data_IF_038793538011
#
_entry.id   IF_038793538011
#
_cell.length_a   1.000
_cell.length_b   1.000
_cell.length_c   1.000
_cell.angle_alpha   90.00
_cell.angle_beta   90.00
_cell.angle_gamma   90.00
#
_symmetry.space_group_name_H-M   'P 1'
#
loop_
_entity.id
_entity.type
_entity.pdbx_description
1 polymer ?
#
# COMPACT_ATOMS: atom_id res chain seq x y z
N UNK A 1 12.75 -23.58 25.02
CA UNK A 1 12.73 -22.11 24.34
C UNK A 1 11.76 -22.66 23.47
N UNK A 2 11.13 -21.91 23.04
CA UNK A 2 9.91 -21.59 22.31
C UNK A 2 10.54 -21.24 21.19
N UNK A 3 10.70 -19.85 20.64
CA UNK A 3 11.07 -19.80 19.36
C UNK A 3 12.27 -18.57 19.85
N UNK A 4 13.00 -18.12 18.65
CA UNK A 4 13.85 -17.21 18.36
C UNK A 4 13.55 -16.06 17.61
N UNK A 5 14.32 -14.90 17.67
CA UNK A 5 13.59 -14.13 16.92
C UNK A 5 14.51 -12.90 16.43
N UNK A 6 15.55 -12.74 15.44
CA UNK A 6 16.11 -11.25 14.86
C UNK A 6 14.94 -10.15 14.95
N UNK A 7 15.73 -8.80 15.52
CA UNK A 7 15.45 -7.79 15.02
C UNK A 7 15.92 -6.93 14.34
N UNK A 8 15.95 -6.26 13.38
CA UNK A 8 16.59 -5.43 12.31
C UNK A 8 16.58 -4.16 12.37
N UNK A 9 17.11 -3.14 12.66
CA UNK A 9 16.62 -1.96 12.30
C UNK A 9 17.72 -1.83 11.30
N UNK A 10 16.85 -0.93 10.07
CA UNK A 10 17.66 -1.01 8.63
C UNK A 10 17.71 0.49 8.43
N UNK A 11 19.01 1.39 7.94
CA UNK A 11 19.12 2.67 8.23
C UNK A 11 19.80 2.46 6.52
N UNK A 12 20.08 3.03 5.88
CA UNK A 12 20.49 3.26 3.83
C UNK A 12 22.43 3.12 4.24
N UNK A 13 22.74 2.83 5.42
CA UNK A 13 24.41 2.73 5.36
C UNK A 13 24.33 1.49 6.11
N UNK A 14 23.21 1.16 7.58
CA UNK A 14 24.16 0.22 8.58
C UNK A 14 22.67 -0.65 8.76
N UNK A 15 22.66 -1.67 9.49
CA UNK A 15 21.88 -2.40 9.89
C UNK A 15 22.40 -2.60 11.51
N UNK A 16 21.39 -2.11 12.32
CA UNK A 16 21.79 -2.75 13.77
C UNK A 16 20.50 -4.10 13.88
N UNK A 17 21.42 -5.06 14.63
CA UNK A 17 21.16 -6.70 14.58
C UNK A 17 20.82 -6.58 16.22
N UNK A 18 19.69 -7.37 16.23
CA UNK A 18 19.46 -7.99 17.95
C UNK A 18 19.43 -9.84 17.77
N UNK A 19 19.66 -10.35 18.05
CA UNK A 19 19.01 -11.58 18.45
C UNK A 19 18.71 -12.13 19.63
N UNK A 20 17.39 -12.73 19.97
CA UNK A 20 17.17 -13.32 21.12
C UNK A 20 15.91 -14.40 21.19
N UNK A 21 15.70 -15.07 22.14
CA UNK A 21 15.03 -16.05 22.26
C UNK A 21 14.01 -15.51 22.94
N UNK A 22 13.23 -16.33 23.30
CA UNK A 22 11.64 -16.42 24.45
C UNK A 22 12.04 -18.07 25.02
N UNK A 23 11.31 -18.16 26.02
CA UNK A 23 11.37 -19.38 26.78
C UNK A 23 10.12 -19.69 26.75
N UNK A 24 9.87 -20.69 27.39
CA UNK A 24 8.20 -21.27 28.16
C UNK A 24 7.37 -20.58 28.87
N UNK A 25 8.44 -19.66 29.98
CA UNK A 25 7.94 -18.65 30.98
C UNK A 25 7.58 -17.01 30.00
N UNK A 26 7.65 -17.37 28.52
CA UNK A 26 7.61 -16.01 27.78
C UNK A 26 8.50 -14.76 28.11
N UNK A 27 9.40 -15.22 28.79
CA UNK A 27 10.73 -14.27 28.98
C UNK A 27 11.20 -14.03 27.93
N UNK A 28 11.49 -13.00 27.86
CA UNK A 28 12.39 -12.98 25.92
C UNK A 28 13.82 -12.15 26.44
N UNK A 29 14.53 -12.83 26.16
CA UNK A 29 16.40 -12.63 26.45
C UNK A 29 17.16 -12.04 25.20
N UNK A 30 17.89 -11.40 25.40
CA UNK A 30 18.74 -10.78 24.24
C UNK A 30 20.10 -11.93 24.65
N UNK A 31 20.50 -12.24 23.67
CA UNK A 31 21.04 -12.92 23.52
C UNK A 31 22.71 -12.43 22.95
N UNK A 32 22.59 -11.84 22.08
CA UNK A 32 23.91 -11.24 20.93
C UNK A 32 23.27 -9.83 20.05
N UNK A 33 24.02 -8.98 19.97
CA UNK A 33 23.88 -8.05 18.88
C UNK A 33 25.16 -7.72 18.41
N UNK A 34 24.46 -6.61 16.93
CA UNK A 34 25.89 -7.11 16.38
C UNK A 34 25.53 -5.52 14.69
N UNK A 35 26.54 -5.21 14.69
CA UNK A 35 26.22 -3.70 13.62
C UNK A 35 26.59 -4.25 12.32
N UNK A 36 25.94 -4.48 11.31
CA UNK A 36 26.61 -4.51 10.05
C UNK A 36 26.10 -3.73 8.22
N UNK A 37 26.87 -3.80 7.46
CA UNK A 37 26.74 -2.92 6.73
C UNK A 37 25.70 -3.29 5.78
N UNK A 38 24.88 -2.07 5.73
CA UNK A 38 23.57 -2.57 4.64
C UNK A 38 23.83 -2.62 2.94
N UNK A 39 24.79 -3.62 2.70
CA UNK A 39 25.13 -3.68 0.76
C UNK A 39 25.80 -5.26 1.31
N UNK A 40 25.85 -5.84 0.16
CA UNK A 40 25.85 -7.77 0.13
C UNK A 40 27.21 -7.90 0.59
N UNK A 41 28.06 -7.50 0.87
CA UNK A 41 29.26 -7.99 1.90
C UNK A 41 28.48 -8.07 3.50
N UNK A 42 27.80 -6.97 3.67
CA UNK A 42 27.09 -6.91 5.22
C UNK A 42 26.23 -8.22 5.49
N UNK A 43 25.27 -8.36 4.30
CA UNK A 43 24.24 -9.45 4.19
C UNK A 43 24.68 -10.56 4.61
N UNK A 44 25.79 -11.24 4.07
CA UNK A 44 26.40 -12.18 4.28
C UNK A 44 26.79 -12.49 5.93
N UNK A 45 27.66 -11.17 6.23
CA UNK A 45 28.04 -11.26 7.97
C UNK A 45 26.98 -11.41 8.59
N UNK A 46 25.74 -11.22 8.18
CA UNK A 46 24.40 -10.90 8.72
C UNK A 46 23.85 -11.61 8.62
N UNK A 47 24.09 -12.73 7.91
CA UNK A 47 23.24 -14.58 7.83
C UNK A 47 24.22 -15.42 8.67
N UNK A 48 25.50 -15.07 8.45
CA UNK A 48 26.52 -16.50 9.13
C UNK A 48 26.45 -16.38 10.39
N UNK A 49 26.14 -14.82 11.00
CA UNK A 49 26.13 -14.18 12.58
C UNK A 49 24.31 -14.92 13.19
N UNK A 50 23.48 -14.54 11.94
CA UNK A 50 22.25 -15.35 12.37
C UNK A 50 22.63 -17.15 13.04
N UNK A 51 23.14 -17.83 11.40
CA UNK A 51 23.73 -18.92 11.56
C UNK A 51 24.42 -19.40 13.11
N UNK A 52 25.28 -18.77 13.60
CA UNK A 52 26.63 -18.47 14.50
C UNK A 52 25.60 -18.62 15.92
N UNK A 53 24.56 -18.09 16.39
CA UNK A 53 23.22 -17.78 17.32
C UNK A 53 22.05 -18.63 17.21
N UNK A 54 21.39 -19.33 16.33
CA UNK A 54 20.52 -20.09 15.84
C UNK A 54 21.28 -21.65 16.31
N UNK A 55 21.50 -22.12 17.73
CA UNK A 55 22.29 -23.07 17.81
C UNK A 55 21.01 -24.37 18.10
N UNK A 56 19.88 -24.20 18.60
CA UNK A 56 18.91 -25.14 17.88
C UNK A 56 18.20 -24.98 17.11
N UNK A 57 18.41 -25.72 15.66
CA UNK A 57 17.89 -25.68 14.61
C UNK A 57 16.24 -26.08 14.31
N UNK A 58 16.42 -26.65 15.23
CA UNK A 58 14.46 -27.48 15.59
C UNK A 58 13.54 -26.26 15.93
N UNK A 59 14.28 -25.59 16.55
CA UNK A 59 13.11 -24.23 16.88
C UNK A 59 13.16 -23.18 16.20
N UNK A 60 11.62 -22.90 15.54
CA UNK A 60 11.30 -21.93 14.67
C UNK A 60 12.50 -20.52 14.99
N UNK A 61 13.07 -19.71 13.91
CA UNK A 61 13.62 -18.43 13.77
C UNK A 61 12.49 -18.00 12.95
N UNK A 62 12.63 -16.39 13.61
CA UNK A 62 12.39 -15.23 12.74
C UNK A 62 12.78 -13.90 12.74
N UNK A 63 12.49 -13.54 11.66
CA UNK A 63 13.58 -12.05 11.11
C UNK A 63 12.60 -11.41 11.49
N UNK A 64 12.13 -10.00 11.47
CA UNK A 64 11.75 -9.14 12.03
C UNK A 64 12.41 -7.71 11.67
N UNK A 65 12.14 -6.59 10.76
CA UNK A 65 12.46 -5.75 10.17
C UNK A 65 11.04 -4.29 10.41
N UNK A 66 11.38 -3.43 10.23
CA UNK A 66 10.56 -2.23 10.14
C UNK A 66 10.51 -1.96 8.52
N UNK A 67 9.64 -2.07 7.67
CA UNK A 67 9.57 -1.21 6.39
C UNK A 67 9.52 0.49 6.16
N UNK A 68 11.21 0.87 6.68
CA UNK A 68 11.67 2.04 6.72
C UNK A 68 12.65 2.33 4.95
N UNK A 69 11.54 3.23 4.31
CA UNK A 69 11.78 3.71 3.09
C UNK A 69 11.78 2.32 2.32
N UNK A 70 12.90 2.26 1.32
CA UNK A 70 13.73 1.24 0.41
C UNK A 70 14.83 0.52 0.71
N UNK A 71 15.24 0.89 1.80
CA UNK A 71 16.49 0.20 2.67
C UNK A 71 16.53 -0.61 2.98
N UNK A 72 15.15 -1.56 3.29
CA UNK A 72 15.08 -2.72 3.82
C UNK A 72 15.12 -3.62 2.81
N UNK A 73 14.52 -3.69 1.49
CA UNK A 73 14.00 -4.62 0.87
C UNK A 73 15.13 -5.16 -0.07
N UNK A 74 16.53 -4.81 -0.12
CA UNK A 74 17.59 -5.74 -0.47
C UNK A 74 17.91 -6.78 0.43
N UNK A 75 17.86 -6.25 1.97
CA UNK A 75 18.25 -7.32 3.15
C UNK A 75 17.37 -8.37 3.22
N UNK A 76 15.77 -7.71 2.84
CA UNK A 76 14.82 -8.56 3.23
C UNK A 76 14.95 -9.68 1.79
N UNK A 77 15.15 -8.86 1.12
CA UNK A 77 15.09 -10.16 -0.52
C UNK A 77 16.08 -11.00 -0.53
N UNK A 78 17.45 -10.93 -0.01
CA UNK A 78 18.54 -11.29 0.61
C UNK A 78 18.16 -12.70 1.33
N UNK A 79 17.22 -12.10 2.77
CA UNK A 79 16.99 -13.36 3.35
C UNK A 79 15.83 -14.00 3.08
N UNK A 80 15.32 -13.53 2.49
CA UNK A 80 13.94 -14.59 1.68
C UNK A 80 14.85 -15.40 0.48
N UNK A 81 15.39 -15.39 0.02
CA UNK A 81 16.20 -16.33 -1.14
C UNK A 81 17.00 -17.15 -0.38
N UNK A 82 17.69 -16.88 1.45
CA UNK A 82 18.28 -18.07 1.83
C UNK A 82 17.03 -18.36 2.60
N UNK A 83 15.39 -18.48 2.18
CA UNK A 83 14.73 -19.58 2.99
C UNK A 83 14.37 -19.22 4.28
N UNK A 84 15.14 -17.55 5.05
CA UNK A 84 14.55 -17.50 6.30
C UNK A 84 13.16 -17.05 6.39
N UNK A 85 12.34 -16.97 7.41
CA UNK A 85 11.43 -16.56 7.99
C UNK A 85 11.27 -15.15 8.13
N UNK A 86 11.31 -14.76 6.99
CA UNK A 86 11.45 -12.55 7.18
C UNK A 86 9.94 -12.26 7.35
N UNK A 87 9.92 -11.48 8.42
CA UNK A 87 8.58 -10.57 8.88
C UNK A 87 8.64 -8.87 8.88
N UNK A 88 8.32 -8.24 7.84
CA UNK A 88 8.63 -6.94 7.36
C UNK A 88 6.91 -6.12 8.00
N UNK A 89 7.86 -5.35 9.15
CA UNK A 89 6.38 -4.28 9.78
C UNK A 89 6.50 -3.20 9.38
N UNK A 90 4.81 -2.38 9.41
CA UNK A 90 4.99 -1.42 9.30
C UNK A 90 5.15 -0.59 9.99
N UNK A 91 5.46 0.96 9.95
CA UNK A 91 5.99 1.75 10.59
C UNK A 91 5.57 2.17 11.91
N UNK A 92 4.09 2.51 11.48
CA UNK A 92 2.89 2.55 12.86
C UNK A 92 2.66 1.22 13.89
N UNK A 93 3.12 0.21 13.28
CA UNK A 93 2.58 -1.05 14.20
C UNK A 93 4.12 -1.41 14.84
N UNK A 94 5.32 -1.06 14.23
CA UNK A 94 6.64 -0.95 14.92
C UNK A 94 6.08 -0.10 16.25
N UNK A 95 6.43 1.38 15.68
CA UNK A 95 6.37 2.51 17.00
C UNK A 95 5.57 2.56 18.00
N UNK A 96 4.01 2.03 17.58
CA UNK A 96 3.03 1.38 18.89
C UNK A 96 3.64 0.40 20.02
N UNK A 97 3.90 -0.60 19.17
CA UNK A 97 4.70 -1.72 19.82
C UNK A 97 6.01 -1.43 20.88
N UNK A 98 6.86 -0.53 19.99
CA UNK A 98 8.05 -0.11 20.66
C UNK A 98 7.15 1.39 22.04
N UNK A 99 6.54 1.55 22.01
CA UNK A 99 5.99 2.90 22.75
C UNK A 99 5.17 2.20 23.98
N UNK A 100 4.77 1.22 23.47
CA UNK A 100 4.05 -0.04 24.52
C UNK A 100 5.18 -0.41 25.56
N UNK A 101 6.19 -0.84 25.15
CA UNK A 101 7.25 -1.55 25.91
C UNK A 101 7.74 -0.18 27.10
N UNK A 102 7.44 0.69 26.86
CA UNK A 102 7.75 1.81 27.99
C UNK A 102 9.36 2.36 27.93
N UNK A 103 9.69 2.06 26.79
CA UNK A 103 11.69 2.56 26.56
C UNK A 103 11.44 3.92 26.50
N UNK A 104 12.07 4.32 27.35
CA UNK A 104 12.64 5.93 27.88
C UNK A 104 13.73 6.50 26.88
N UNK A 105 14.67 5.94 26.47
CA UNK A 105 15.62 6.13 25.19
C UNK A 105 14.99 5.83 23.90
N UNK A 106 15.60 6.03 22.64
CA UNK A 106 15.36 5.77 21.37
C UNK A 106 17.12 5.96 20.99
N UNK A 107 17.19 4.51 20.18
CA UNK A 107 18.31 4.67 19.28
C UNK A 107 18.27 3.47 18.07
N UNK A 108 18.81 3.34 17.59
CA UNK A 108 18.96 2.10 16.52
C UNK A 108 18.87 0.67 17.20
N UNK A 109 19.60 0.64 18.38
CA UNK A 109 19.99 -0.69 18.94
C UNK A 109 19.00 -0.86 19.84
N UNK A 110 18.48 -0.10 20.44
CA UNK A 110 17.01 -0.20 20.99
C UNK A 110 16.34 -0.33 20.27
N UNK A 111 15.85 0.36 19.36
CA UNK A 111 15.00 0.02 18.28
C UNK A 111 14.68 -1.88 17.48
N UNK A 112 16.18 -2.21 17.46
CA UNK A 112 16.50 -3.71 16.78
C UNK A 112 16.15 -4.58 18.15
N UNK A 113 16.30 -4.25 19.35
CA UNK A 113 15.65 -5.22 20.90
C UNK A 113 14.46 -5.52 20.60
N UNK A 114 13.56 -4.10 20.32
CA UNK A 114 12.28 -4.20 20.53
C UNK A 114 12.10 -5.12 19.00
N UNK A 115 12.29 -4.93 18.05
CA UNK A 115 11.97 -5.30 16.75
C UNK A 115 12.03 -7.09 17.28
N UNK A 116 13.05 -7.26 17.80
CA UNK A 116 13.43 -8.69 17.63
C UNK A 116 12.53 -9.30 19.30
N UNK A 117 11.96 -8.21 20.19
CA UNK A 117 10.84 -9.30 21.00
C UNK A 117 9.56 -8.86 20.73
N UNK A 118 9.43 -7.95 19.91
CA UNK A 118 8.06 -8.14 18.90
C UNK A 118 7.97 -9.34 18.15
N UNK A 119 9.03 -9.71 17.31
CA UNK A 119 9.36 -11.18 16.58
C UNK A 119 9.07 -12.38 17.44
N UNK A 120 9.81 -12.60 18.84
CA UNK A 120 9.41 -13.12 19.54
C UNK A 120 8.32 -13.47 20.09
N UNK A 121 7.62 -12.57 20.28
CA UNK A 121 6.41 -12.81 21.23
C UNK A 121 4.98 -12.91 20.47
N UNK A 122 4.93 -12.72 19.37
CA UNK A 122 3.95 -12.22 18.11
C UNK A 122 4.29 -13.46 17.19
N UNK A 123 2.92 -13.83 16.63
CA UNK A 123 2.85 -14.76 15.64
C UNK A 123 2.52 -13.74 14.24
N UNK A 124 3.40 -13.28 13.30
CA UNK A 124 4.30 -12.34 12.54
C UNK A 124 3.44 -12.88 11.41
N UNK A 125 2.99 -12.17 10.69
CA UNK A 125 2.64 -12.75 9.19
C UNK A 125 4.29 -12.18 7.96
N UNK A 126 4.39 -13.69 7.39
CA UNK A 126 5.86 -13.26 7.05
C UNK A 126 5.47 -12.58 5.91
N UNK A 127 6.75 -11.89 5.05
CA UNK A 127 6.31 -11.44 4.16
C UNK A 127 7.33 -11.87 2.87
N UNK A 128 6.33 -11.82 1.77
CA UNK A 128 6.90 -12.17 0.31
C UNK A 128 7.40 -11.11 -0.53
N UNK A 129 8.27 -11.24 -1.32
CA UNK A 129 8.69 -10.30 -2.09
C UNK A 129 7.37 -9.60 -3.34
N UNK A 130 7.35 -8.75 -3.51
CA UNK A 130 6.42 -8.22 -4.49
C UNK A 130 7.60 -9.28 -6.00
N UNK A 131 6.72 -9.23 -7.24
CA UNK A 131 7.25 -9.84 -8.09
C UNK A 131 7.74 -8.85 -8.89
N UNK A 132 8.64 -9.23 -9.51
CA UNK A 132 9.66 -7.97 -10.26
C UNK A 132 8.65 -6.95 -11.47
N UNK A 133 7.36 -7.79 -12.07
CA UNK A 133 6.75 -7.30 -12.90
C UNK A 133 5.65 -5.89 -12.56
N UNK A 134 5.26 -6.60 -11.29
CA UNK A 134 4.71 -5.56 -10.73
C UNK A 134 5.07 -4.72 -9.94
N UNK A 135 6.88 -5.18 -9.36
CA UNK A 135 7.49 -3.67 -8.69
C UNK A 135 7.73 -2.53 -9.69
N UNK A 136 8.31 -2.98 -11.26
CA UNK A 136 8.40 -2.34 -12.26
C UNK A 136 7.12 -1.32 -12.26
N UNK A 137 6.02 -1.88 -12.64
CA UNK A 137 5.10 -1.20 -12.95
C UNK A 137 4.37 -0.19 -11.69
N UNK A 138 4.76 -0.32 -10.53
CA UNK A 138 4.94 0.18 -9.58
C UNK A 138 5.76 1.63 -9.29
N UNK A 139 7.07 1.66 -10.15
CA UNK A 139 8.01 2.68 -10.35
C UNK A 139 7.40 3.46 -11.22
N UNK A 140 7.16 2.97 -12.51
CA UNK A 140 6.44 3.55 -13.47
C UNK A 140 5.46 4.32 -13.17
N UNK A 141 4.19 4.18 -12.70
CA UNK A 141 3.04 4.64 -12.02
C UNK A 141 3.32 5.49 -10.97
N UNK A 142 4.04 5.11 -9.63
CA UNK A 142 4.80 6.16 -9.08
C UNK A 142 5.12 7.34 -9.78
N UNK A 143 6.03 6.81 -10.23
CA UNK A 143 7.19 8.54 -10.87
C UNK A 143 5.71 9.37 -11.96
N UNK A 144 4.72 8.59 -12.82
CA UNK A 144 3.80 9.42 -13.15
C UNK A 144 3.07 9.82 -12.68
N UNK A 145 2.65 10.00 -11.26
CA UNK A 145 2.34 10.54 -10.20
C UNK A 145 2.64 11.28 -9.75
N UNK A 146 3.94 11.35 -9.31
CA UNK A 146 5.18 12.74 -9.05
C UNK A 146 5.18 13.51 -9.81
N UNK A 147 5.58 13.75 -11.22
CA UNK A 147 5.63 14.33 -12.27
C UNK A 147 3.87 14.95 -12.66
N UNK A 148 3.02 14.41 -12.08
CA UNK A 148 1.64 15.15 -12.41
C UNK A 148 1.23 16.00 -11.28
N UNK A 149 2.32 15.78 -9.66
CA UNK A 149 1.60 16.52 -8.92
C UNK A 149 2.83 17.91 -9.46
N UNK A 150 4.18 17.77 -9.52
CA UNK A 150 4.78 18.94 -10.14
C UNK A 150 4.36 19.71 -11.13
N UNK A 151 3.78 18.85 -11.98
CA UNK A 151 2.92 20.03 -12.99
C UNK A 151 1.95 21.12 -12.58
N UNK A 152 1.08 20.27 -11.27
CA UNK A 152 0.03 20.92 -11.15
C UNK A 152 1.09 22.27 -10.13
N UNK A 153 2.09 21.90 -9.48
CA UNK A 153 2.67 22.97 -8.37
C UNK A 153 2.76 24.13 -9.53
N UNK A 154 4.18 23.71 -10.50
CA UNK A 154 4.28 24.69 -11.52
C UNK A 154 3.32 25.78 -12.16
N UNK A 155 1.85 24.71 -12.63
CA UNK A 155 1.15 25.48 -12.86
C UNK A 155 0.18 26.57 -12.11
N UNK A 156 0.41 26.21 -10.91
CA UNK A 156 0.19 27.13 -9.78
C UNK A 156 0.68 28.34 -9.74
N UNK A 157 2.15 27.76 -9.63
CA UNK A 157 3.56 29.09 -9.40
C UNK A 157 3.43 29.97 -10.59
N UNK A 158 3.44 29.35 -11.48
CA UNK A 158 3.09 30.25 -12.99
C UNK A 158 2.01 31.24 -12.67
N UNK A 159 0.44 30.84 -12.60
CA UNK A 159 -0.12 31.34 -12.06
C UNK A 159 -0.34 32.49 -11.35
N UNK A 160 -0.03 32.24 -10.00
CA UNK A 160 0.71 33.01 -9.34
C UNK A 160 1.37 34.60 -9.93
N UNK A 161 2.44 34.02 -10.63
CA UNK A 161 3.35 34.78 -11.11
C UNK A 161 2.59 35.97 -12.28
N UNK A 162 1.69 35.40 -13.23
CA UNK A 162 1.44 35.97 -14.17
C UNK A 162 0.25 37.28 -13.26
N UNK A 163 -0.31 37.27 -12.52
CA UNK A 163 -1.44 37.51 -11.71
C UNK A 163 -0.40 38.42 -10.98
N UNK A 164 0.87 38.54 -10.31
CA UNK A 164 1.81 39.27 -9.67
C UNK A 164 1.57 40.57 -10.13
N UNK A 165 1.74 41.55 -9.30
CA UNK A 165 1.95 42.88 -9.92
C UNK A 165 2.76 43.58 -10.78
N UNK A 166 3.90 42.74 -10.79
CA UNK A 166 5.48 42.79 -11.39
C UNK A 166 5.80 41.59 -12.01
N UNK A 167 5.19 41.24 -13.19
CA UNK A 167 5.86 40.01 -13.86
C UNK A 167 7.18 39.91 -14.33
N UNK A 168 7.88 38.77 -13.67
CA UNK A 168 9.19 38.37 -14.27
C UNK A 168 9.53 37.49 -15.46
N UNK A 169 9.43 38.17 -16.66
CA UNK A 169 9.37 37.39 -17.63
C UNK A 169 10.00 36.09 -18.20
N UNK A 170 11.76 36.73 -17.60
CA UNK A 170 12.65 35.30 -17.50
C UNK A 170 12.05 33.86 -16.53
N UNK A 171 11.37 34.17 -15.19
CA UNK A 171 11.26 33.36 -14.64
C UNK A 171 9.57 32.84 -14.93
N UNK A 172 8.61 33.63 -15.88
CA UNK A 172 7.71 32.76 -16.42
C UNK A 172 8.51 31.88 -17.59
N UNK A 173 9.15 31.96 -18.62
CA UNK A 173 9.64 31.10 -19.38
C UNK A 173 10.49 29.81 -18.71
N UNK A 174 11.23 30.17 -17.73
CA UNK A 174 11.65 29.06 -17.00
C UNK A 174 10.63 27.99 -16.68
N UNK A 175 9.12 28.28 -16.16
CA UNK A 175 8.48 27.77 -15.65
C UNK A 175 7.60 27.10 -16.41
N UNK A 176 7.54 27.67 -17.77
CA UNK A 176 7.13 27.17 -18.88
C UNK A 176 7.52 25.93 -19.39
N UNK A 177 9.16 26.34 -19.57
CA UNK A 177 9.81 25.34 -20.09
C UNK A 177 10.10 23.83 -19.27
N UNK A 178 9.75 24.04 -18.05
CA UNK A 178 9.67 23.13 -17.15
C UNK A 178 8.12 22.02 -17.52
N UNK A 179 7.19 23.16 -17.29
CA UNK A 179 5.91 22.11 -17.47
C UNK A 179 5.58 21.89 -18.85
N UNK A 180 6.15 22.02 -19.90
CA UNK A 180 6.77 21.27 -21.56
C UNK A 180 7.17 20.59 -21.13
N UNK A 181 8.42 20.14 -20.38
CA UNK A 181 9.79 18.66 -20.12
C UNK A 181 8.72 17.99 -19.33
N UNK A 182 7.94 17.89 -18.88
CA UNK A 182 7.28 17.31 -17.39
C UNK A 182 5.90 16.60 -18.28
N UNK A 183 5.31 17.58 -19.45
CA UNK A 183 3.83 17.07 -19.88
C UNK A 183 4.82 15.87 -21.12
N UNK A 184 5.71 15.97 -22.00
CA UNK A 184 6.49 15.32 -22.51
C UNK A 184 6.47 13.91 -21.84
N UNK A 185 7.30 14.02 -20.38
CA UNK A 185 7.65 12.62 -20.00
C UNK A 185 6.59 12.09 -19.19
N UNK A 186 5.63 12.87 -19.00
CA UNK A 186 4.35 11.98 -18.81
C UNK A 186 3.62 11.47 -20.02
N UNK A 187 3.68 11.59 -21.32
CA UNK A 187 3.37 10.67 -22.31
C UNK A 187 4.24 9.48 -22.62
N UNK A 188 5.35 10.16 -22.31
CA UNK A 188 6.40 9.04 -22.18
C UNK A 188 6.33 8.11 -21.52
N UNK A 189 6.02 8.28 -20.03
CA UNK A 189 5.61 7.18 -19.11
C UNK A 189 3.94 6.19 -19.40
N UNK A 190 3.48 7.10 -19.59
CA UNK A 190 2.17 6.30 -20.47
C UNK A 190 2.40 5.25 -21.28
N UNK A 191 2.77 5.83 -22.69
CA UNK A 191 3.91 4.51 -23.38
C UNK A 191 4.26 3.58 -22.35
N UNK A 192 5.23 4.12 -21.81
CA UNK A 192 5.76 2.95 -21.17
C UNK A 192 4.65 1.86 -20.22
N UNK A 193 4.19 2.58 -19.37
CA UNK A 193 3.30 1.53 -19.12
C UNK A 193 2.49 0.59 -20.02
N UNK A 194 1.52 1.07 -20.47
CA UNK A 194 1.03 0.57 -21.57
C UNK A 194 1.87 -0.72 -22.17
N UNK A 195 3.14 -0.39 -22.70
CA UNK A 195 3.73 -1.68 -23.02
C UNK A 195 4.46 -2.73 -21.77
N UNK A 196 4.41 -1.92 -20.92
CA UNK A 196 4.98 -3.07 -19.70
C UNK A 196 3.75 -3.67 -19.69
N UNK A 197 2.52 -3.21 -19.55
CA UNK A 197 1.04 -4.53 -19.33
C UNK A 197 0.89 -5.25 -20.64
N UNK A 198 1.12 -4.74 -21.82
CA UNK A 198 1.29 -5.44 -22.91
C UNK A 198 2.17 -6.79 -22.74
N UNK A 199 3.51 -6.45 -22.37
CA UNK A 199 4.37 -7.60 -22.25
C UNK A 199 4.14 -8.95 -21.50
N UNK A 200 2.76 -9.03 -20.87
CA UNK A 200 2.04 -9.74 -20.17
C UNK A 200 0.97 -9.65 -20.52
N UNK A 201 0.18 -10.88 -21.63
CA UNK A 201 -0.81 -10.94 -22.19
C UNK A 201 -2.04 -11.33 -21.36
N UNK A 202 -1.92 -11.67 -20.06
CA UNK A 202 -2.51 -12.45 -19.04
C UNK A 202 -3.24 -11.22 -18.23
N UNK A 203 -2.45 -10.51 -17.87
CA UNK A 203 -2.53 -9.32 -16.99
C UNK A 203 -3.27 -8.72 -18.17
N UNK A 204 -2.38 -8.04 -19.55
CA UNK A 204 -3.44 -7.37 -20.65
C UNK A 204 -4.50 -7.74 -20.47
N UNK A 205 -5.42 -8.83 -20.92
CA UNK A 205 -6.37 -9.07 -20.97
C UNK A 205 -7.20 -8.98 -19.92
N UNK A 206 -6.83 -9.19 -18.58
CA UNK A 206 -7.57 -9.07 -17.57
C UNK A 206 -7.74 -7.32 -17.85
N UNK A 207 -6.94 -6.19 -17.88
CA UNK A 207 -7.16 -5.17 -17.45
C UNK A 207 -7.82 -4.74 -18.89
N UNK A 208 -7.80 -5.07 -19.74
CA UNK A 208 -8.92 -4.89 -21.05
C UNK A 208 -10.39 -4.81 -20.68
N UNK A 209 -10.61 -6.18 -20.16
CA UNK A 209 -11.88 -6.67 -19.46
C UNK A 209 -12.06 -5.75 -18.47
N UNK A 210 -11.98 -5.47 -17.14
CA UNK A 210 -12.10 -4.02 -16.74
C UNK A 210 -12.20 -3.20 -17.11
N UNK A 211 -11.39 -2.42 -17.72
CA UNK A 211 -11.27 -1.16 -18.73
C UNK A 211 -12.79 -1.10 -19.68
N UNK A 212 -13.73 -1.89 -19.74
CA UNK A 212 -14.65 -2.00 -19.85
C UNK A 212 -15.68 -1.17 -19.49
N UNK A 213 -15.43 -1.02 -18.22
CA UNK A 213 -16.36 -0.02 -17.40
C UNK A 213 -15.76 1.40 -17.70
N UNK A 214 -16.81 2.34 -18.15
CA UNK A 214 -17.07 3.20 -18.33
C UNK A 214 -16.19 4.30 -17.11
N UNK A 215 -15.11 4.80 -17.83
CA UNK A 215 -14.82 5.97 -17.18
C UNK A 215 -13.10 5.25 -16.01
N UNK A 216 -12.97 3.91 -16.45
CA UNK A 216 -11.60 3.34 -15.85
C UNK A 216 -10.69 3.21 -16.78
N UNK A 217 -10.10 3.97 -17.05
CA UNK A 217 -8.63 3.94 -17.92
C UNK A 217 -7.92 2.79 -17.37
N UNK A 218 -6.66 2.62 -18.69
CA UNK A 218 -5.52 2.00 -17.95
C UNK A 218 -4.31 1.94 -17.54
N UNK A 219 -3.82 3.53 -17.07
CA UNK A 219 -3.48 4.13 -15.87
C UNK A 219 -3.80 3.72 -14.63
N UNK A 220 -5.63 3.93 -14.40
CA UNK A 220 -6.22 3.92 -13.06
C UNK A 220 -6.17 2.16 -12.76
N UNK A 221 -6.21 1.78 -13.57
CA UNK A 221 -6.35 0.16 -13.47
C UNK A 221 -4.55 -0.55 -13.15
N UNK A 222 -3.59 0.40 -14.18
CA UNK A 222 -1.94 -0.06 -13.46
C UNK A 222 -1.69 0.39 -12.39
N UNK A 223 -2.72 1.48 -11.70
CA UNK A 223 -2.03 1.91 -10.78
C UNK A 223 -2.20 0.93 -9.83
N UNK A 224 -3.97 0.26 -9.94
CA UNK A 224 -4.26 -0.41 -8.39
C UNK A 224 -3.20 -1.89 -8.84
N UNK A 225 -3.35 -2.24 -9.70
CA UNK A 225 -2.69 -3.78 -10.10
C UNK A 225 -1.23 -3.45 -8.84
N UNK A 226 -0.08 -2.39 -9.45
CA UNK A 226 1.22 -2.36 -8.78
C UNK A 226 1.23 -1.84 -7.63
N UNK A 227 0.17 -1.12 -7.25
CA UNK A 227 0.16 -0.80 -5.56
C UNK A 227 -0.60 -1.98 -4.95
N UNK A 228 -0.80 -3.22 -5.34
CA UNK A 228 -1.97 -4.37 -4.88
C UNK A 228 -0.72 -5.94 -5.57
N UNK A 229 0.21 -5.75 -5.87
CA UNK A 229 0.70 -6.79 -6.49
C UNK A 229 0.09 -7.67 -7.68
N UNK A 230 -0.69 -7.40 -8.20
CA UNK A 230 -1.94 -8.33 -9.22
C UNK A 230 -2.41 -8.71 -7.79
N UNK A 231 -2.95 -8.03 -7.05
CA UNK A 231 -3.95 -8.54 -5.83
C UNK A 231 -3.16 -9.59 -4.94
N UNK A 232 -2.23 -10.34 -5.47
CA UNK A 232 -1.48 -11.48 -4.95
C UNK A 232 -2.04 -11.31 -3.18
N UNK A 233 -1.66 -10.21 -2.97
CA UNK A 233 -1.80 -9.78 -1.13
C UNK A 233 -2.68 -10.02 -0.57
N UNK A 234 -4.11 -10.37 -0.88
CA UNK A 234 -5.29 -10.31 -0.50
C UNK A 234 -6.10 -11.50 -0.87
N UNK A 235 -6.39 -11.86 -0.01
CA UNK A 235 -7.59 -13.75 -0.06
C UNK A 235 -9.04 -13.01 -0.09
N UNK A 236 -9.37 -11.82 0.49
CA UNK A 236 -10.59 -11.01 0.54
C UNK A 236 -10.45 -9.22 0.13
N UNK A 237 -11.79 -9.09 -0.38
CA UNK A 237 -11.65 -7.68 -0.50
C UNK A 237 -11.82 -7.00 0.65
N UNK A 238 -12.28 -7.36 1.72
CA UNK A 238 -12.30 -6.70 3.24
C UNK A 238 -10.47 -6.37 3.70
N UNK A 239 -9.97 -7.35 2.96
CA UNK A 239 -8.71 -7.10 3.12
C UNK A 239 -8.07 -5.92 2.36
N UNK A 240 -8.76 -5.93 1.03
CA UNK A 240 -8.05 -4.65 -0.04
C UNK A 240 -8.73 -3.60 0.29
N UNK A 241 -9.79 -3.42 1.25
CA UNK A 241 -10.55 -2.65 1.42
C UNK A 241 -10.14 -1.59 2.54
N UNK A 242 -9.46 -2.69 3.64
CA UNK A 242 -8.80 -2.13 4.91
C UNK A 242 -7.06 -1.45 4.52
N UNK A 243 -6.43 -2.31 3.52
CA UNK A 243 -5.35 -1.83 2.65
C UNK A 243 -5.63 -0.95 1.68
N UNK A 244 -6.63 -0.40 1.23
CA UNK A 244 -7.26 0.93 0.81
C UNK A 244 -6.86 1.94 2.07
N UNK A 245 -7.19 1.97 2.97
CA UNK A 245 -7.84 2.98 4.20
C UNK A 245 -9.28 3.25 3.99
N UNK A 246 -10.21 2.46 2.93
CA UNK A 246 -11.85 3.11 2.83
C UNK A 246 -12.70 2.12 3.66
N UNK A 247 -12.30 1.67 4.92
CA UNK A 247 -12.71 0.97 6.39
C UNK A 247 -13.45 2.33 7.12
N UNK A 248 -14.61 1.81 7.72
CA UNK A 248 -15.51 3.28 8.50
C UNK A 248 -15.03 3.15 9.47
N UNK A 249 -14.54 4.44 10.22
CA UNK A 249 -14.49 4.30 11.54
C UNK A 249 -15.36 4.97 12.05
N UNK A 250 -15.63 4.17 13.76
CA UNK A 250 -16.83 4.38 14.43
C UNK A 250 -15.83 5.12 15.75
N UNK A 251 -16.65 5.89 15.86
CA UNK A 251 -16.16 7.21 17.04
C UNK A 251 -17.19 7.57 18.52
N UNK A 252 -17.82 5.82 18.37
CA UNK A 252 -18.35 5.93 20.03
C UNK A 252 -18.18 5.85 21.34
N UNK A 253 -18.20 6.54 22.49
CA UNK A 253 -17.74 6.45 24.03
C UNK A 253 -19.00 6.34 24.93
N UNK A 254 -19.78 6.21 25.24
CA UNK A 254 -20.83 5.75 26.17
C UNK A 254 -22.44 6.58 25.07
N UNK A 255 -22.85 7.70 25.72
CA UNK A 255 -23.80 8.11 25.16
C UNK A 255 -23.27 9.32 23.84
N UNK A 256 -22.11 9.32 23.43
CA UNK A 256 -21.13 10.54 22.66
C UNK A 256 -21.32 9.19 21.35
N UNK A 257 -21.96 9.56 20.14
CA UNK A 257 -21.52 9.32 18.59
C UNK A 257 -21.46 10.02 18.30
N UNK A 258 -20.08 9.60 17.76
CA UNK A 258 -19.02 10.60 16.60
C UNK A 258 -19.49 10.72 15.12
N UNK A 259 -19.29 11.79 14.43
CA UNK A 259 -19.34 11.45 12.82
C UNK A 259 -18.70 10.21 12.26
N UNK A 260 -18.97 9.03 11.41
CA UNK A 260 -18.22 7.79 10.60
C UNK A 260 -17.80 8.47 9.77
N UNK A 261 -15.92 8.28 9.32
CA UNK A 261 -15.50 8.70 8.30
C UNK A 261 -14.46 7.24 8.12
N UNK A 262 -14.12 6.94 6.82
CA UNK A 262 -13.04 6.65 6.70
C UNK A 262 -11.61 6.58 7.09
N UNK A 263 -11.34 5.67 7.33
CA UNK A 263 -9.52 5.21 8.00
C UNK A 263 -8.72 6.40 7.55
N UNK A 264 -8.30 6.31 6.45
CA UNK A 264 -7.62 7.05 5.67
C UNK A 264 -6.22 6.26 5.69
N UNK A 265 -5.96 5.40 6.90
CA UNK A 265 -4.97 4.95 7.00
C UNK A 265 -4.51 3.65 6.34
N UNK A 266 -3.96 3.58 5.16
CA UNK A 266 -3.59 3.06 3.90
C UNK A 266 -3.58 3.50 2.84
N UNK A 267 -3.46 2.85 1.26
CA UNK A 267 -2.59 3.15 0.50
C UNK A 267 -3.31 4.45 -0.05
N UNK A 268 -2.94 5.59 -0.21
CA UNK A 268 -3.19 6.83 -0.27
C UNK A 268 -3.28 7.07 -2.54
N UNK A 269 -2.58 6.15 -2.55
CA UNK A 269 -1.97 6.08 -4.25
C UNK A 269 -3.35 5.89 -5.02
N UNK A 270 -3.96 4.48 -4.28
CA UNK A 270 -5.08 3.66 -4.47
C UNK A 270 -6.53 4.61 -4.43
N UNK A 271 -6.46 5.55 -3.48
CA UNK A 271 -7.40 6.47 -3.14
C UNK A 271 -7.74 7.09 -4.00
N UNK A 272 -6.66 7.95 -4.60
CA UNK A 272 -6.21 9.30 -5.32
C UNK A 272 -6.74 8.75 -6.62
N UNK A 273 -6.15 7.92 -6.89
CA UNK A 273 -6.17 7.25 -8.71
C UNK A 273 -7.65 6.80 -8.80
N UNK A 274 -8.53 6.32 -7.89
CA UNK A 274 -10.23 6.24 -7.87
C UNK A 274 -10.73 7.42 -7.93
N UNK A 275 -10.42 7.99 -7.58
CA UNK A 275 -11.12 9.50 -7.33
C UNK A 275 -11.51 10.23 -8.70
N UNK A 276 -10.83 9.62 -9.63
CA UNK A 276 -12.03 10.47 -11.20
C UNK A 276 -12.13 9.66 -11.88
N UNK A 277 -12.24 8.16 -11.81
CA UNK A 277 -12.98 7.41 -11.84
C UNK A 277 -14.14 7.16 -11.39
N UNK A 278 -14.16 7.65 -10.47
CA UNK A 278 -14.87 7.80 -9.54
C UNK A 278 -16.60 8.37 -9.92
N UNK A 279 -16.17 9.87 -9.99
CA UNK A 279 -17.21 10.58 -10.76
C UNK A 279 -17.53 10.40 -12.22
N UNK A 280 -16.55 9.70 -13.05
CA UNK A 280 -16.88 9.39 -14.73
C UNK A 280 -18.17 8.34 -14.54
N UNK A 281 -18.10 7.14 -13.65
CA UNK A 281 -18.76 6.03 -13.80
C UNK A 281 -20.21 6.38 -13.30
N UNK A 282 -20.04 7.59 -12.40
CA UNK A 282 -21.81 8.41 -12.23
C UNK A 282 -22.05 9.03 -12.82
N UNK A 283 -21.40 9.82 -13.99
CA UNK A 283 -21.55 10.95 -14.70
C UNK A 283 -21.96 9.60 -16.19
N UNK A 284 -21.59 8.66 -16.38
CA UNK A 284 -21.52 7.89 -17.60
C UNK A 284 -22.88 7.10 -17.29
N UNK A 285 -23.53 7.41 -15.95
CA UNK A 285 -24.82 6.38 -15.54
C UNK A 285 -24.34 5.03 -15.91
N UNK A 286 -23.32 4.38 -15.45
CA UNK A 286 -23.25 2.99 -15.04
C UNK A 286 -23.87 2.32 -13.63
N UNK A 287 -24.72 1.77 -13.95
CA UNK A 287 -26.25 1.38 -13.07
C UNK A 287 -25.74 0.97 -11.56
N UNK A 288 -25.05 0.26 -11.46
CA UNK A 288 -24.26 0.20 -10.10
C UNK A 288 -23.82 0.56 -8.59
N UNK A 289 -23.13 1.78 -10.05
CA UNK A 289 -22.84 3.09 -9.35
C UNK A 289 -23.56 4.38 -8.82
N UNK A 290 -24.39 4.52 -10.08
CA UNK A 290 -25.42 5.49 -10.13
C UNK A 290 -26.25 5.05 -8.82
N UNK A 291 -26.85 4.41 -8.63
CA UNK A 291 -27.71 3.44 -7.78
C UNK A 291 -27.06 3.49 -6.10
N UNK A 292 -25.55 3.68 -6.07
CA UNK A 292 -24.97 3.11 -4.86
C UNK A 292 -24.45 5.07 -4.39
N UNK A 293 -24.54 6.01 -5.42
CA UNK A 293 -24.29 7.24 -5.54
C UNK A 293 -25.56 7.62 -5.31
N UNK A 294 -27.02 7.38 -5.66
CA UNK A 294 -28.00 8.12 -5.02
C UNK A 294 -28.40 7.92 -3.79
N UNK A 295 -28.17 6.70 -3.76
CA UNK A 295 -28.91 5.77 -2.14
C UNK A 295 -28.11 6.85 -1.12
N UNK A 296 -26.98 6.91 -1.60
CA UNK A 296 -26.21 7.59 -0.29
C UNK A 296 -26.20 8.82 -0.60
N UNK A 297 -26.20 9.65 -1.25
CA UNK A 297 -26.96 10.62 -1.34
C UNK A 297 -27.60 10.88 -0.74
N UNK A 298 -28.87 10.10 -0.97
CA UNK A 298 -29.85 10.75 -0.14
C UNK A 298 -30.23 10.74 1.45
N UNK A 299 -29.43 9.44 1.79
CA UNK A 299 -29.20 9.08 3.03
C UNK A 299 -28.17 10.49 3.97
N UNK A 300 -27.34 10.95 3.47
CA UNK A 300 -26.18 11.83 4.17
C UNK A 300 -26.60 12.93 3.42
N UNK A 301 -27.27 13.38 1.82
CA UNK A 301 -26.74 15.03 1.47
C UNK A 301 -25.61 15.45 1.15
N UNK A 302 -24.40 14.67 1.33
CA UNK A 302 -23.08 14.88 0.98
C UNK A 302 -22.33 14.32 -0.55
N UNK A 303 -22.10 15.17 -0.97
CA UNK A 303 -21.70 14.35 -2.46
C UNK A 303 -20.32 13.65 -2.48
N UNK A 304 -19.32 14.32 -1.33
CA UNK A 304 -18.59 13.44 -1.54
C UNK A 304 -18.16 12.34 -0.60
N UNK A 305 -18.93 12.49 0.78
CA UNK A 305 -19.10 10.89 1.10
C UNK A 305 -19.92 9.80 -0.02
N UNK A 306 -20.69 10.21 -0.60
CA UNK A 306 -21.39 9.25 -1.72
C UNK A 306 -20.05 8.93 -2.86
N UNK A 307 -19.44 9.58 -3.36
CA UNK A 307 -18.35 9.20 -4.32
C UNK A 307 -16.91 8.73 -3.43
N UNK A 308 -16.98 9.12 -2.24
CA UNK A 308 -15.78 7.93 -1.14
C UNK A 308 -16.58 6.20 -1.24
N UNK A 309 -18.04 6.40 -1.33
CA UNK A 309 -18.23 4.75 -1.49
C UNK A 309 -18.47 3.96 -2.61
N UNK A 310 -18.26 4.76 -3.82
CA UNK A 310 -18.16 4.54 -5.01
C UNK A 310 -16.95 4.08 -5.44
N UNK A 311 -16.14 5.12 -4.85
CA UNK A 311 -14.29 4.96 -5.01
C UNK A 311 -14.55 3.01 -4.17
N UNK A 312 -15.01 3.15 -2.84
CA UNK A 312 -15.22 1.56 -2.78
C UNK A 312 -15.24 0.48 -3.46
N UNK A 313 -16.67 0.59 -3.69
CA UNK A 313 -17.48 -0.34 -4.39
C UNK A 313 -16.44 -0.82 -6.05
N UNK A 314 -16.01 0.47 -6.50
CA UNK A 314 -15.28 0.24 -8.18
C UNK A 314 -14.29 -0.22 -7.54
N UNK A 315 -13.30 -0.16 -6.50
CA UNK A 315 -11.95 -1.07 -6.25
C UNK A 315 -12.62 -2.72 -5.61
N UNK A 316 -13.98 -2.74 -5.51
CA UNK A 316 -14.01 -3.95 -4.95
C UNK A 316 -14.51 -4.95 -6.19
N UNK A 317 -15.04 -4.19 -7.01
CA UNK A 317 -15.42 -4.72 -8.53
C UNK A 317 -14.28 -5.56 -9.12
N UNK A 318 -13.26 -4.00 -9.26
CA UNK A 318 -12.01 -4.04 -9.61
C UNK A 318 -11.16 -5.71 -9.45
N UNK A 319 -11.24 -5.91 -8.42
CA UNK A 319 -10.90 -7.18 -7.81
C UNK A 319 -11.21 -7.82 -8.07
N UNK A 320 -12.59 -8.21 -7.77
CA UNK A 320 -13.43 -9.34 -8.46
C UNK A 320 -13.40 -9.71 -10.15
N UNK A 321 -13.15 -8.90 -10.72
CA UNK A 321 -13.76 -9.00 -12.34
C UNK A 321 -12.11 -9.53 -12.38
N UNK A 322 -10.65 -8.97 -11.99
CA UNK A 322 -9.04 -9.58 -12.38
C UNK A 322 -9.11 -10.70 -11.68
N UNK A 323 -9.57 -11.50 -10.25
CA UNK A 323 -9.28 -12.87 -9.22
C UNK A 323 -10.03 -13.41 -10.26
N UNK A 324 -11.46 -13.42 -10.97
CA UNK A 324 -12.23 -14.01 -11.54
C UNK A 324 -11.97 -14.54 -12.86
N UNK A 325 -10.96 -13.49 -13.74
CA UNK A 325 -10.80 -13.34 -15.03
C UNK A 325 -12.32 -13.05 -15.86
N UNK A 326 -12.86 -12.58 -15.17
CA UNK A 326 -14.29 -12.07 -16.21
C UNK A 326 -14.29 -10.74 -16.27
N UNK A 327 -15.38 -10.45 -17.72
CA UNK A 327 -15.42 -8.99 -18.11
C UNK A 327 -16.39 -8.38 -17.70
N UNK A 328 -16.51 -7.28 -17.66
CA UNK A 328 -17.35 -6.15 -17.10
C UNK A 328 -18.65 -6.33 -17.45
N UNK A 329 -19.98 -6.85 -16.85
CA UNK A 329 -21.40 -6.86 -17.04
C UNK A 329 -21.92 -5.53 -16.24
N UNK A 330 -22.91 -4.32 -16.33
CA UNK A 330 -23.41 -3.94 -15.84
C UNK A 330 -24.61 -5.00 -15.49
N UNK A 331 -25.43 -5.70 -16.30
CA UNK A 331 -26.51 -6.49 -15.87
C UNK A 331 -26.71 -7.20 -15.03
N UNK A 332 -25.57 -7.65 -14.79
CA UNK A 332 -24.94 -8.77 -13.55
C UNK A 332 -24.51 -8.14 -12.11
N UNK A 333 -24.01 -7.39 -12.53
CA UNK A 333 -23.71 -6.51 -11.61
C UNK A 333 -24.68 -6.29 -10.38
N UNK A 334 -25.55 -5.81 -11.13
CA UNK A 334 -27.28 -5.05 -10.21
C UNK A 334 -28.10 -6.57 -9.49
N UNK A 335 -27.97 -7.85 -10.15
CA UNK A 335 -28.67 -9.12 -9.44
C UNK A 335 -27.91 -9.73 -8.53
N UNK A 336 -26.86 -9.22 -8.32
CA UNK A 336 -25.80 -9.55 -6.84
C UNK A 336 -26.55 -8.79 -5.77
N UNK A 337 -26.67 -7.33 -6.21
CA UNK A 337 -26.69 -6.59 -5.05
C UNK A 337 -28.14 -6.65 -4.66
N UNK A 338 -29.52 -7.56 -5.34
CA UNK A 338 -30.81 -7.47 -5.57
C UNK A 338 -30.61 -8.76 -4.82
N UNK A 339 -29.85 -9.72 -4.80
CA UNK A 339 -29.48 -10.94 -4.00
C UNK A 339 -28.65 -10.89 -2.66
N UNK A 340 -28.28 -9.94 -2.36
CA UNK A 340 -27.70 -9.41 -1.19
C UNK A 340 -28.29 -8.95 0.13
N UNK A 341 -29.63 -8.21 -1.06
CA UNK A 341 -30.69 -7.40 -0.51
C UNK A 341 -31.36 -8.38 0.45
N UNK A 342 -32.17 -9.11 0.01
CA UNK A 342 -33.24 -10.01 0.34
C UNK A 342 -32.73 -10.84 1.24
N UNK A 343 -31.90 -11.25 1.97
CA UNK A 343 -31.77 -11.78 2.81
C UNK A 343 -32.08 -11.03 4.56
N UNK A 344 -31.91 -9.70 4.36
CA UNK A 344 -31.41 -8.40 5.18
C UNK A 344 -33.05 -8.30 6.08
N UNK A 345 -34.25 -8.16 4.92
CA UNK A 345 -35.19 -7.67 5.27
C UNK A 345 -36.01 -9.03 5.46
N UNK A 346 -35.88 -10.44 5.49
CA UNK A 346 -36.76 -11.42 6.33
C UNK A 346 -36.47 -11.99 7.48
N UNK A 347 -35.21 -11.29 8.01
CA UNK A 347 -34.43 -11.19 9.28
C UNK A 347 -35.48 -10.00 10.38
N UNK A 348 -35.84 -9.80 9.94
CA UNK A 348 -36.58 -8.15 11.04
C UNK A 348 -37.97 -8.76 11.36
#
# INVERSE_FOLDING_TARGET
MLKYSVGLDISSKKIDCCFSSIDMGQKVKVQSTVTVSNNPTGFNLLADWIDKNHRQKDIALVICMEATGVYYESCALFLFEKACKVSVILPNKAKKYLQALGLKSKNDSIDAKGLAQMGAEQNLKLWEPMGKYFYELRQFTRQYQNIQEQITVYRNQLHSLKNSMYINKAIVKQLEQVIKLFTKQLKELEEQIKNHLESNPEVMQKTENICKIKGVGILSLATVLAETNGFSLFESSRQLVSFAGYDVVENQSGKRVGKTKISKKGNSRIRRILFMPAFTVVRCKEAPFLNLYTRTFSNHGIKMKSYVAVQKKLLVIIYSLYKNNQPYDPKRQNIQEKEQVLPSLLAS
#
